data_IF_444214815320
#
_entry.id   IF_444214815320
#
_cell.length_a   1.000
_cell.length_b   1.000
_cell.length_c   1.000
_cell.angle_alpha   90.00
_cell.angle_beta   90.00
_cell.angle_gamma   90.00
#
_symmetry.space_group_name_H-M   'P 1'
#
loop_
_entity.id
_entity.type
_entity.pdbx_description
1 polymer ?
#
# COMPACT_ATOMS: atom_id res chain seq x y z
N UNK A 1 -6.09 -14.94 -3.01
CA UNK A 1 -5.33 -14.97 -3.80
C UNK A 1 -4.48 -15.86 -3.55
N UNK A 2 -3.27 -16.11 -2.46
CA UNK A 2 -2.71 -17.49 -2.19
C UNK A 2 -3.40 -18.84 -2.49
N UNK A 3 -4.34 -18.71 -2.28
CA UNK A 3 -5.08 -20.43 -2.92
C UNK A 3 -5.23 -20.56 -4.10
N UNK A 4 -5.29 -19.02 -5.04
CA UNK A 4 -5.13 -19.73 -6.23
C UNK A 4 -3.66 -19.85 -6.90
N UNK A 5 -2.98 -19.01 -6.15
CA UNK A 5 -1.32 -19.36 -6.34
C UNK A 5 -0.66 -21.21 -5.93
N UNK A 6 -1.32 -21.35 -4.58
CA UNK A 6 -1.46 -22.92 -4.32
C UNK A 6 -2.05 -23.76 -5.49
N UNK A 7 -2.76 -23.41 -6.01
CA UNK A 7 -3.36 -24.55 -7.10
C UNK A 7 -2.82 -24.09 -8.57
N UNK A 8 -1.86 -22.93 -9.11
CA UNK A 8 -1.29 -22.75 -9.62
C UNK A 8 -0.60 -23.71 -10.04
N UNK A 9 0.69 -23.85 -9.16
CA UNK A 9 1.79 -24.11 -8.82
C UNK A 9 1.83 -25.84 -8.61
N UNK A 10 0.88 -26.17 -8.29
CA UNK A 10 0.47 -27.70 -8.55
C UNK A 10 0.16 -28.37 -9.31
N UNK A 11 -1.01 -27.17 -10.09
CA UNK A 11 -1.59 -27.80 -11.59
C UNK A 11 -0.20 -27.35 -12.65
N UNK A 12 0.79 -26.63 -12.18
CA UNK A 12 2.06 -26.37 -13.04
C UNK A 12 3.33 -25.58 -12.22
N UNK A 13 3.88 -27.46 -12.06
CA UNK A 13 5.32 -27.59 -11.27
C UNK A 13 6.21 -26.70 -12.13
N UNK A 14 6.78 -26.09 -11.38
CA UNK A 14 8.17 -25.18 -11.93
C UNK A 14 9.45 -25.96 -12.61
N UNK A 15 9.97 -25.97 -13.40
CA UNK A 15 11.05 -26.61 -13.77
C UNK A 15 12.29 -26.37 -12.99
N UNK A 16 13.39 -27.50 -12.94
CA UNK A 16 14.74 -26.98 -12.26
C UNK A 16 15.79 -26.82 -13.42
N UNK A 17 15.61 -26.70 -14.91
CA UNK A 17 16.39 -26.74 -15.93
C UNK A 17 16.39 -24.87 -16.38
N UNK A 18 15.42 -24.36 -15.69
CA UNK A 18 14.77 -23.13 -16.21
C UNK A 18 14.82 -21.99 -15.12
N UNK A 19 15.49 -20.90 -14.69
CA UNK A 19 15.35 -19.46 -13.99
C UNK A 19 13.57 -19.56 -13.59
N UNK A 20 13.66 -19.64 -12.26
CA UNK A 20 12.03 -19.97 -11.71
C UNK A 20 11.45 -18.61 -11.97
N UNK A 21 12.20 -17.12 -12.27
CA UNK A 21 11.47 -15.86 -12.22
C UNK A 21 11.05 -15.77 -13.89
N UNK A 22 11.57 -16.34 -14.77
CA UNK A 22 11.59 -16.65 -16.23
C UNK A 22 10.88 -17.30 -16.34
N UNK A 23 10.08 -18.38 -15.23
CA UNK A 23 8.62 -19.96 -15.89
C UNK A 23 8.08 -18.45 -15.23
N UNK A 24 7.59 -17.94 -13.89
CA UNK A 24 7.15 -17.00 -13.22
C UNK A 24 6.49 -16.18 -14.40
N UNK A 25 7.58 -15.40 -14.76
CA UNK A 25 7.13 -14.44 -16.21
C UNK A 25 6.47 -14.54 -16.89
N UNK A 26 6.50 -15.70 -17.33
CA UNK A 26 5.60 -16.64 -18.65
C UNK A 26 4.46 -16.95 -18.35
N UNK A 27 4.18 -17.31 -16.85
CA UNK A 27 3.01 -17.76 -16.36
C UNK A 27 2.16 -16.29 -16.49
N UNK A 28 2.74 -14.93 -16.48
CA UNK A 28 2.39 -13.73 -16.27
C UNK A 28 2.35 -12.97 -14.73
N UNK A 29 3.20 -13.82 -13.92
CA UNK A 29 3.42 -13.32 -12.61
C UNK A 29 4.80 -12.46 -12.57
N UNK A 30 4.77 -11.50 -12.30
CA UNK A 30 6.16 -10.55 -11.75
C UNK A 30 6.54 -10.79 -10.67
N UNK A 31 8.00 -10.78 -10.75
CA UNK A 31 8.52 -11.11 -9.37
C UNK A 31 9.12 -9.70 -9.04
N UNK A 32 8.35 -8.97 -7.57
CA UNK A 32 9.02 -8.18 -7.03
C UNK A 32 10.65 -7.97 -6.54
N UNK A 33 10.67 -9.33 -5.18
CA UNK A 33 11.79 -9.65 -4.98
C UNK A 33 12.16 -10.89 -4.86
N UNK A 34 13.52 -11.58 -4.90
CA UNK A 34 13.97 -12.36 -5.12
C UNK A 34 15.34 -12.99 -4.02
N UNK A 35 14.87 -14.30 -3.34
CA UNK A 35 16.49 -14.45 -2.26
C UNK A 35 16.68 -16.02 -2.44
N UNK A 36 17.95 -16.88 -2.17
CA UNK A 36 18.43 -17.64 -1.92
C UNK A 36 17.87 -18.02 -0.30
N UNK A 37 17.51 -19.06 -0.17
CA UNK A 37 17.82 -19.20 1.24
C UNK A 37 18.12 -20.80 1.74
N UNK A 38 19.48 -20.33 2.61
CA UNK A 38 20.06 -21.59 2.61
C UNK A 38 19.98 -22.08 4.28
N UNK A 39 19.68 -23.10 4.98
CA UNK A 39 19.57 -23.90 5.67
C UNK A 39 20.24 -24.80 6.37
N UNK A 40 20.90 -25.06 7.40
CA UNK A 40 21.54 -26.41 7.69
C UNK A 40 20.19 -27.91 7.42
N UNK A 41 20.95 -28.60 6.91
CA UNK A 41 20.10 -30.23 6.63
C UNK A 41 19.19 -29.90 5.61
N UNK A 42 19.25 -29.06 5.09
CA UNK A 42 17.99 -28.89 4.01
C UNK A 42 18.52 -28.22 2.82
N UNK A 43 18.34 -28.15 1.84
CA UNK A 43 19.15 -27.73 0.49
C UNK A 43 18.65 -26.81 0.09
N UNK A 44 18.89 -25.78 -0.66
CA UNK A 44 19.32 -24.04 -1.01
C UNK A 44 17.32 -23.91 -1.58
N UNK A 45 17.00 -23.09 -1.35
CA UNK A 45 15.19 -22.38 -2.09
C UNK A 45 15.33 -21.14 -2.08
N UNK A 46 14.47 -21.29 -3.65
CA UNK A 46 14.95 -19.63 -4.02
C UNK A 46 13.41 -18.95 -3.51
N UNK A 47 13.31 -18.67 -3.00
CA UNK A 47 12.29 -17.66 -2.41
C UNK A 47 12.43 -16.21 -3.16
N UNK A 48 10.82 -15.92 -3.40
CA UNK A 48 10.17 -15.26 -4.32
C UNK A 48 9.34 -14.26 -3.47
N UNK A 49 9.02 -12.83 -4.01
CA UNK A 49 7.96 -12.10 -3.71
C UNK A 49 7.08 -11.52 -4.86
N UNK A 50 6.10 -11.77 -5.21
CA UNK A 50 4.95 -11.41 -6.33
C UNK A 50 5.10 -9.77 -5.91
N UNK A 51 4.83 -9.40 -7.08
CA UNK A 51 4.28 -8.36 -7.59
C UNK A 51 2.83 -8.01 -7.73
N UNK A 52 2.16 -8.20 -6.35
CA UNK A 52 0.63 -8.72 -6.10
C UNK A 52 0.74 -8.15 -4.80
N UNK A 53 -1.01 -7.27 -4.59
CA UNK A 53 -1.49 -7.18 -3.61
C UNK A 53 -1.68 -8.25 -2.15
N UNK A 54 -1.01 -7.93 -1.35
CA UNK A 54 -1.70 -8.91 -0.33
C UNK A 54 -1.07 -10.36 -0.27
N UNK A 55 0.04 -10.78 -1.25
CA UNK A 55 0.67 -12.29 -2.08
C UNK A 55 1.70 -12.07 -1.07
N UNK A 56 1.78 -12.95 -0.15
CA UNK A 56 2.92 -13.85 0.58
C UNK A 56 4.01 -14.38 0.21
N UNK A 57 5.25 -14.29 0.67
CA UNK A 57 6.42 -14.93 0.35
C UNK A 57 6.19 -16.47 0.22
N UNK A 58 7.01 -16.74 -1.06
CA UNK A 58 7.01 -17.63 -1.81
C UNK A 58 8.60 -18.80 -1.79
N UNK A 59 8.81 -20.07 -1.47
CA UNK A 59 9.84 -20.95 -1.05
C UNK A 59 9.82 -22.07 -2.30
N UNK A 60 10.28 -21.92 -3.79
CA UNK A 60 10.80 -22.71 -4.20
C UNK A 60 11.68 -23.72 -3.87
N UNK A 61 10.95 -25.13 -3.66
CA UNK A 61 12.12 -26.20 -2.74
C UNK A 61 12.10 -27.59 -3.90
N UNK A 62 13.61 -27.95 -4.70
CA UNK A 62 13.30 -29.61 -5.17
C UNK A 62 13.07 -30.03 -4.25
N UNK A 63 11.59 -30.72 -5.06
CA UNK A 63 10.86 -31.95 -5.35
C UNK A 63 11.70 -33.22 -5.47
N UNK A 64 11.92 -33.25 -6.78
CA UNK A 64 12.77 -34.06 -7.65
C UNK A 64 13.65 -33.77 -8.05
N UNK A 65 14.31 -34.20 -8.75
CA UNK A 65 15.88 -34.21 -10.31
C UNK A 65 14.70 -33.07 -11.21
N UNK A 66 13.93 -32.55 -10.94
CA UNK A 66 13.25 -31.78 -12.92
C UNK A 66 12.39 -30.71 -12.24
N UNK A 67 11.47 -30.82 -10.94
CA UNK A 67 11.18 -29.93 -10.06
C UNK A 67 11.29 -29.35 -9.22
N UNK A 68 10.17 -27.98 -8.70
CA UNK A 68 10.67 -27.52 -7.59
C UNK A 68 8.72 -27.60 -6.99
N UNK A 69 8.92 -27.70 -5.61
CA UNK A 69 7.73 -27.54 -4.89
C UNK A 69 7.27 -25.61 -4.61
N UNK A 70 6.70 -25.64 -4.75
CA UNK A 70 5.97 -23.80 -3.93
C UNK A 70 5.65 -24.11 -2.80
N UNK A 71 5.85 -23.62 -1.67
CA UNK A 71 5.90 -23.76 0.06
C UNK A 71 5.55 -21.71 0.21
N UNK A 72 4.44 -21.68 1.07
CA UNK A 72 4.68 -20.15 1.40
C UNK A 72 5.55 -20.60 2.58
N UNK A 73 5.95 -19.10 2.56
CA UNK A 73 6.86 -18.99 3.88
C UNK A 73 6.77 -17.42 4.58
N UNK A 74 7.17 -17.52 5.87
CA UNK A 74 6.84 -16.20 6.45
C UNK A 74 8.44 -15.35 5.91
N UNK A 75 8.15 -13.87 5.58
CA UNK A 75 9.63 -13.25 5.08
C UNK A 75 10.93 -13.61 5.87
N UNK A 76 11.90 -14.02 4.36
CA UNK A 76 13.22 -14.26 4.95
C UNK A 76 13.78 -12.99 5.45
N UNK A 77 14.71 -13.18 6.31
CA UNK A 77 15.61 -12.59 7.28
C UNK A 77 16.24 -11.30 6.47
N UNK A 78 16.09 -9.50 7.27
CA UNK A 78 16.20 -8.90 5.91
C UNK A 78 14.77 -8.63 5.03
N UNK A 79 14.18 -9.33 4.89
CA UNK A 79 13.03 -9.18 4.23
C UNK A 79 11.64 -9.27 4.83
N UNK A 80 11.75 -9.15 5.98
CA UNK A 80 10.59 -8.72 7.09
C UNK A 80 9.80 -7.69 6.40
N UNK A 81 8.37 -7.53 6.17
CA UNK A 81 7.80 -6.25 5.83
C UNK A 81 8.22 -5.67 7.04
N UNK A 82 9.01 -4.49 6.79
CA UNK A 82 8.33 -3.16 7.79
C UNK A 82 6.71 -3.25 7.88
N UNK A 83 6.21 -3.81 8.99
CA UNK A 83 5.09 -2.87 9.37
C UNK A 83 4.45 -1.67 8.77
N UNK A 84 4.48 -1.38 7.25
CA UNK A 84 3.36 -0.43 7.41
C UNK A 84 2.48 -0.24 7.90
N UNK A 85 2.17 0.49 8.93
CA UNK A 85 0.97 0.77 9.94
C UNK A 85 0.35 1.22 8.81
N UNK A 86 -1.38 0.36 8.57
CA UNK A 86 -2.00 0.95 7.72
C UNK A 86 -2.79 2.18 8.28
N UNK A 87 -1.90 3.73 7.20
CA UNK A 87 -2.26 4.73 8.27
C UNK A 87 -4.16 4.62 7.97
N UNK A 88 -4.88 4.27 8.36
CA UNK A 88 -6.48 4.69 8.60
C UNK A 88 -6.11 6.10 8.63
N UNK A 89 -6.50 6.57 7.62
CA UNK A 89 -6.61 7.79 7.42
C UNK A 89 -8.01 8.21 8.97
N UNK A 90 -6.99 9.48 8.84
CA UNK A 90 -8.33 10.36 10.41
C UNK A 90 -9.49 11.12 9.47
N UNK A 91 -9.56 10.73 8.52
CA UNK A 91 -10.78 11.38 7.69
C UNK A 91 -11.67 10.17 7.34
N UNK A 92 -13.19 10.92 7.79
CA UNK A 92 -14.46 9.77 8.34
C UNK A 92 -14.34 8.75 7.21
N UNK A 93 -14.68 7.73 7.02
CA UNK A 93 -15.02 6.71 6.21
C UNK A 93 -16.24 7.21 5.31
N UNK A 94 -17.22 7.93 6.12
CA UNK A 94 -19.02 8.53 5.06
C UNK A 94 -18.14 9.85 4.79
N UNK A 95 -17.01 10.41 4.52
CA UNK A 95 -16.32 11.62 3.63
C UNK A 95 -15.72 10.88 2.60
N UNK A 96 -14.69 9.71 2.84
CA UNK A 96 -14.22 8.77 1.55
C UNK A 96 -15.29 8.72 0.83
N UNK A 97 -16.13 8.11 1.39
CA UNK A 97 -17.24 7.45 0.72
C UNK A 97 -18.41 8.22 -0.09
N UNK A 98 -18.56 9.43 0.32
CA UNK A 98 -19.11 10.27 -0.60
C UNK A 98 -18.24 10.91 -1.65
N UNK A 99 -16.94 11.36 -1.29
CA UNK A 99 -15.88 11.82 -2.27
C UNK A 99 -15.74 10.83 -3.37
N UNK A 100 -15.78 9.08 -3.40
CA UNK A 100 -16.06 8.44 -4.33
C UNK A 100 -17.13 8.16 -5.23
N UNK A 101 -18.46 8.84 -4.48
CA UNK A 101 -19.41 8.95 -5.39
C UNK A 101 -19.43 10.13 -6.28
N UNK A 102 -18.50 11.55 -5.73
CA UNK A 102 -18.47 12.00 -6.90
C UNK A 102 -19.26 13.63 -5.85
N UNK A 103 -19.79 13.01 -4.60
CA UNK A 103 -20.71 14.21 -3.58
C UNK A 103 -19.39 14.98 -2.73
N UNK A 104 -19.17 15.71 -3.24
CA UNK A 104 -17.81 16.75 -2.54
C UNK A 104 -18.43 17.79 -1.51
N UNK A 105 -19.77 17.76 -1.58
CA UNK A 105 -20.64 18.63 -0.45
C UNK A 105 -20.48 17.93 0.33
N UNK A 106 -21.34 16.79 0.25
CA UNK A 106 -21.50 15.34 1.39
C UNK A 106 -20.38 15.01 2.09
N UNK A 107 -18.74 15.03 1.31
CA UNK A 107 -17.48 14.48 1.86
C UNK A 107 -17.07 15.77 2.86
N UNK A 108 -17.59 17.22 2.31
CA UNK A 108 -16.83 18.22 3.20
C UNK A 108 -18.17 18.25 4.93
N UNK A 109 -19.11 18.17 4.05
CA UNK A 109 -20.17 18.19 5.55
C UNK A 109 -20.06 17.02 6.44
N UNK A 110 -19.48 15.90 5.63
CA UNK A 110 -18.83 14.87 6.72
C UNK A 110 -17.71 15.14 7.23
N UNK A 111 -16.56 15.79 6.73
CA UNK A 111 -15.48 16.25 7.55
C UNK A 111 -15.99 17.19 8.85
N UNK A 112 -16.89 18.29 8.26
CA UNK A 112 -16.93 19.68 9.29
C UNK A 112 -17.99 19.28 10.12
N UNK A 113 -18.61 17.95 10.01
CA UNK A 113 -19.31 17.96 11.70
C UNK A 113 -18.26 16.64 11.94
N UNK A 114 -17.65 16.11 11.63
CA UNK A 114 -16.50 15.19 12.73
C UNK A 114 -15.22 16.16 13.33
N UNK A 115 -14.99 17.76 12.75
CA UNK A 115 -14.95 18.98 12.99
C UNK A 115 -15.32 19.11 14.48
N UNK A 116 -16.73 19.09 14.52
CA UNK A 116 -17.52 19.97 15.22
C UNK A 116 -17.77 18.76 16.41
N UNK A 117 -18.11 17.32 16.41
CA UNK A 117 -18.16 16.53 16.97
C UNK A 117 -16.93 16.46 17.97
N UNK A 118 -15.17 15.95 17.44
CA UNK A 118 -14.32 16.14 17.98
C UNK A 118 -13.29 16.68 17.80
N UNK A 119 -13.19 17.94 18.46
CA UNK A 119 -12.36 18.82 18.50
C UNK A 119 -11.13 18.29 19.10
N UNK A 120 -10.94 17.69 19.44
CA UNK A 120 -9.56 16.75 19.97
C UNK A 120 -8.94 15.55 18.43
N UNK A 121 -9.78 15.47 17.71
CA UNK A 121 -9.05 14.35 16.41
C UNK A 121 -8.55 15.24 15.37
N UNK A 122 -8.61 16.84 15.49
CA UNK A 122 -8.62 17.57 14.59
C UNK A 122 -6.46 17.84 14.19
N UNK A 123 -5.93 17.00 14.88
CA UNK A 123 -4.12 17.54 14.58
C UNK A 123 -3.73 16.41 13.40
N UNK A 124 -4.75 15.72 13.01
CA UNK A 124 -4.14 14.77 12.31
C UNK A 124 -3.55 15.32 10.66
N UNK A 125 -2.64 15.24 9.81
CA UNK A 125 -2.44 16.23 8.43
C UNK A 125 -3.11 15.81 7.60
N UNK A 126 -3.45 14.62 7.50
CA UNK A 126 -4.41 14.02 6.35
C UNK A 126 -5.49 14.41 6.25
N UNK A 127 -6.08 14.31 7.33
CA UNK A 127 -7.58 15.20 8.13
C UNK A 127 -7.72 16.86 7.39
N UNK A 128 -6.89 17.46 7.91
CA UNK A 128 -6.55 18.94 7.24
C UNK A 128 -6.35 19.04 5.95
N UNK A 129 -5.75 18.26 4.78
CA UNK A 129 -5.14 18.38 3.76
C UNK A 129 -6.43 17.80 3.01
N UNK A 130 -7.03 16.76 3.66
CA UNK A 130 -8.56 16.42 2.59
C UNK A 130 -9.50 17.47 2.98
N UNK A 131 -9.50 18.25 3.86
CA UNK A 131 -10.15 19.43 4.21
C UNK A 131 -9.99 20.18 3.39
N UNK A 132 -9.37 20.64 3.31
CA UNK A 132 -8.43 22.02 2.45
C UNK A 132 -8.60 21.48 0.68
N UNK A 133 -7.87 20.06 0.79
CA UNK A 133 -8.78 20.07 -1.12
C UNK A 133 -10.36 19.95 -1.47
N UNK A 134 -11.30 19.64 -0.79
CA UNK A 134 -12.55 19.98 -0.67
C UNK A 134 -13.15 21.30 -0.46
N UNK A 135 -12.35 22.20 0.80
CA UNK A 135 -12.81 23.71 0.30
C UNK A 135 -12.30 24.24 -1.19
N UNK A 136 -10.64 23.69 -2.05
CA UNK A 136 -10.23 23.85 -3.13
C UNK A 136 -10.87 23.54 -4.64
N UNK A 137 -11.21 22.41 -4.67
CA UNK A 137 -12.23 22.11 -5.51
C UNK A 137 -13.65 22.35 -5.59
N UNK A 138 -13.99 22.20 -4.32
CA UNK A 138 -15.51 23.12 -4.58
C UNK A 138 -15.62 24.86 -4.06
N UNK A 139 -14.40 25.09 -4.66
CA UNK A 139 -14.28 26.86 -4.94
C UNK A 139 -14.40 27.82 -3.71
N UNK A 140 -14.15 27.40 -3.12
CA UNK A 140 -13.79 27.98 -1.41
C UNK A 140 -12.79 28.09 -1.08
N UNK A 141 -11.90 28.75 -2.24
CA UNK A 141 -10.19 28.98 -1.99
C UNK A 141 -9.92 29.80 -1.46
N UNK A 142 -10.81 30.84 -0.66
CA UNK A 142 -9.79 31.51 0.52
C UNK A 142 -9.57 30.71 1.63
N UNK A 143 -10.92 29.47 2.23
CA UNK A 143 -10.67 28.25 3.09
C UNK A 143 -9.13 27.83 2.73
N UNK A 144 -9.48 27.03 1.70
CA UNK A 144 -8.35 26.29 1.32
C UNK A 144 -7.31 26.81 0.97
N UNK A 145 -6.58 27.70 0.99
CA UNK A 145 -5.76 28.45 1.14
C UNK A 145 -5.53 28.67 2.73
N UNK A 146 -6.41 29.22 3.56
CA UNK A 146 -6.33 29.33 5.04
C UNK A 146 -5.41 27.86 5.66
N UNK A 147 -6.31 26.47 4.90
CA UNK A 147 -6.04 25.27 5.55
C UNK A 147 -4.44 24.79 5.31
N UNK A 148 -4.59 25.04 4.05
CA UNK A 148 -3.18 24.66 3.58
C UNK A 148 -1.81 25.46 4.11
N UNK A 149 -2.22 26.94 4.56
CA UNK A 149 -0.58 27.42 4.83
C UNK A 149 -0.73 27.15 6.69
N UNK A 150 -2.34 26.97 7.23
CA UNK A 150 -2.04 26.51 8.67
C UNK A 150 -1.07 24.49 8.72
N UNK A 151 -1.90 23.83 7.46
CA UNK A 151 -1.71 22.68 7.72
C UNK A 151 0.86 22.93 7.43
N UNK A 152 0.47 23.55 6.36
CA UNK A 152 2.06 24.05 6.16
C UNK A 152 3.04 23.92 7.33
N UNK A 153 2.53 25.16 8.10
CA UNK A 153 3.04 25.58 9.31
C UNK A 153 3.65 24.80 10.35
N UNK A 154 2.12 24.11 10.31
CA UNK A 154 2.13 23.33 12.50
C UNK A 154 2.52 21.63 11.55
N UNK A 155 2.63 21.44 10.26
CA UNK A 155 3.04 19.73 10.20
C UNK A 155 3.99 19.63 8.79
N UNK A 156 5.12 21.21 8.95
CA UNK A 156 5.88 21.07 7.78
C UNK A 156 7.31 19.81 7.40
N UNK A 157 7.23 18.90 8.32
CA UNK A 157 7.96 17.69 8.17
C UNK A 157 6.93 16.73 7.17
N UNK A 158 6.02 16.75 7.39
CA UNK A 158 5.07 15.61 7.21
C UNK A 158 4.58 15.75 5.25
N UNK A 159 4.07 14.01 5.20
CA UNK A 159 3.89 14.42 3.69
C UNK A 159 2.77 15.43 3.23
N UNK A 160 1.78 15.56 4.32
CA UNK A 160 0.76 16.53 3.93
C UNK A 160 1.11 17.96 3.97
N UNK A 161 1.90 18.28 4.82
CA UNK A 161 2.78 19.70 5.19
C UNK A 161 3.56 19.76 3.91
N UNK A 162 3.57 18.83 3.12
CA UNK A 162 5.22 19.18 1.76
C UNK A 162 3.97 18.86 0.77
N UNK A 163 2.65 18.41 0.49
CA UNK A 163 1.92 18.45 -0.49
C UNK A 163 1.38 19.92 -0.42
N UNK A 164 0.80 20.21 0.84
CA UNK A 164 0.22 21.68 0.98
C UNK A 164 1.05 22.70 0.61
N UNK A 165 2.27 22.80 0.78
CA UNK A 165 3.46 23.92 0.93
C UNK A 165 3.22 23.83 -1.08
N UNK A 166 2.95 22.76 -1.49
CA UNK A 166 3.00 22.27 -3.57
C UNK A 166 1.91 23.57 -4.22
N UNK A 167 0.54 22.53 -3.11
CA UNK A 167 -0.52 23.48 -3.24
C UNK A 167 -0.41 25.15 -3.47
N UNK A 168 0.00 25.80 -2.34
CA UNK A 168 0.15 27.35 -2.13
C UNK A 168 1.10 27.42 -3.49
N UNK A 169 2.39 27.31 -3.58
CA UNK A 169 3.28 27.17 -4.50
C UNK A 169 2.58 27.64 -6.04
N UNK A 170 1.70 26.88 -6.40
CA UNK A 170 0.80 26.58 -7.50
C UNK A 170 -0.34 27.78 -7.82
N UNK A 171 -0.47 28.65 -7.11
CA UNK A 171 -1.66 29.55 -7.24
C UNK A 171 -1.05 30.95 -6.85
#
# INVERSE_FOLDING_TARGET
MDQVLTRLFDDNPLRRDTPIAEQLAAMGIRVSDQVTISQVGRFDRQAVRFDLAGTRWWAFAPLDSDTYRAEQIEPPAGYAQESRSVRVLSVPRTAVDALFRGDLSGALLAIDNTLRDQPGAITAPDFSFVRALLYDITGQRGLARSEYYSLWSDFPATLWGKLAAAHLERR
#
